data_IF_005676386120
#
_entry.id   IF_005676386120
#
_cell.length_a   1.000
_cell.length_b   1.000
_cell.length_c   1.000
_cell.angle_alpha   90.00
_cell.angle_beta   90.00
_cell.angle_gamma   90.00
#
_symmetry.space_group_name_H-M   'P 1'
#
loop_
_entity.id
_entity.type
_entity.pdbx_description
1 polymer ?
#
# COMPACT_ATOMS: atom_id res chain seq x y z
N UNK A 1 -29.48 -11.76 -32.71
CA UNK A 1 -28.04 -11.88 -34.03
C UNK A 1 -27.22 -12.40 -32.88
N UNK A 2 -26.51 -13.67 -33.21
CA UNK A 2 -25.40 -14.17 -32.84
C UNK A 2 -24.14 -12.77 -32.83
N UNK A 3 -23.59 -12.82 -32.06
CA UNK A 3 -21.94 -11.72 -32.06
C UNK A 3 -21.01 -12.84 -32.58
N UNK A 4 -20.70 -12.68 -33.66
CA UNK A 4 -19.27 -12.84 -34.21
C UNK A 4 -18.09 -13.46 -33.09
N UNK A 5 -17.64 -14.40 -33.73
CA UNK A 5 -17.15 -15.55 -32.99
C UNK A 5 -15.42 -14.65 -32.45
N UNK A 6 -15.23 -13.64 -33.27
CA UNK A 6 -13.78 -13.23 -33.65
C UNK A 6 -14.17 -11.98 -32.05
N UNK A 7 -15.01 -11.46 -32.28
CA UNK A 7 -15.27 -10.40 -30.71
C UNK A 7 -15.03 -11.08 -29.71
N UNK A 8 -14.96 -12.17 -29.08
CA UNK A 8 -14.98 -12.98 -27.82
C UNK A 8 -13.40 -13.59 -28.27
N UNK A 9 -12.77 -13.55 -29.01
CA UNK A 9 -11.49 -13.96 -29.28
C UNK A 9 -10.48 -12.66 -28.81
N UNK A 10 -11.38 -11.07 -29.35
CA UNK A 10 -10.62 -10.01 -29.08
C UNK A 10 -10.64 -9.43 -27.59
N UNK A 11 -11.83 -10.08 -26.66
CA UNK A 11 -12.60 -10.12 -25.15
C UNK A 11 -11.32 -10.80 -25.01
N UNK A 12 -11.32 -12.15 -25.03
CA UNK A 12 -10.30 -12.84 -23.80
C UNK A 12 -8.80 -12.66 -24.05
N UNK A 13 -8.43 -12.01 -25.35
CA UNK A 13 -6.98 -11.57 -25.46
C UNK A 13 -6.41 -10.29 -24.80
N UNK A 14 -7.61 -9.39 -24.81
CA UNK A 14 -7.19 -7.96 -24.04
C UNK A 14 -7.57 -8.28 -22.89
N UNK A 15 -8.18 -9.31 -22.31
CA UNK A 15 -8.57 -9.68 -20.28
C UNK A 15 -7.39 -10.38 -20.12
N UNK A 16 -6.56 -11.08 -20.94
CA UNK A 16 -5.55 -11.96 -20.79
C UNK A 16 -4.22 -10.97 -20.74
N UNK A 17 -4.05 -9.64 -21.62
CA UNK A 17 -3.11 -9.13 -21.68
C UNK A 17 -3.32 -7.87 -20.47
N UNK A 18 -4.65 -7.47 -20.25
CA UNK A 18 -4.86 -6.77 -18.70
C UNK A 18 -4.35 -6.97 -17.90
N UNK A 19 -4.37 -8.56 -17.27
CA UNK A 19 -4.01 -9.76 -16.54
C UNK A 19 -2.52 -9.72 -16.70
N UNK A 20 -1.71 -9.43 -17.15
CA UNK A 20 -0.64 -9.58 -17.27
C UNK A 20 -0.34 -8.10 -17.02
N UNK A 21 -0.74 -7.14 -16.86
CA UNK A 21 0.12 -5.53 -16.10
C UNK A 21 0.02 -6.11 -14.52
N UNK A 22 0.47 -4.99 -13.82
CA UNK A 22 0.58 -4.82 -12.38
C UNK A 22 -0.26 -3.81 -12.46
N UNK A 23 -1.96 -4.23 -11.83
CA UNK A 23 -2.75 -3.00 -10.63
C UNK A 23 -2.28 -2.83 -9.71
N UNK A 24 -1.66 -1.35 -9.11
CA UNK A 24 -2.10 -1.07 -8.24
C UNK A 24 -3.21 -0.52 -7.67
N UNK A 25 -4.11 -1.06 -6.59
CA UNK A 25 -5.48 -0.47 -5.97
C UNK A 25 -4.80 0.04 -4.26
N UNK A 26 -4.77 1.01 -4.08
CA UNK A 26 -5.10 1.68 -2.71
C UNK A 26 -6.16 1.42 -1.78
N UNK A 27 -6.03 0.33 -1.10
CA UNK A 27 -7.40 -0.03 -0.78
C UNK A 27 -7.97 1.12 0.63
N UNK A 28 -7.21 2.10 1.12
CA UNK A 28 -7.12 3.12 2.26
C UNK A 28 -6.02 4.39 2.36
N UNK A 29 -6.36 5.39 2.67
CA UNK A 29 -4.80 6.24 2.37
C UNK A 29 -5.17 7.09 3.36
N UNK A 30 -5.87 6.69 4.78
CA UNK A 30 -5.53 7.37 5.82
C UNK A 30 -4.70 6.88 6.99
N UNK A 31 -4.43 8.07 7.93
CA UNK A 31 -3.42 7.94 8.51
C UNK A 31 -4.07 6.40 10.19
N UNK A 32 -3.04 6.48 11.09
CA UNK A 32 -4.16 5.42 12.15
C UNK A 32 -4.86 5.61 12.74
N UNK A 33 -5.74 6.73 12.81
CA UNK A 33 -6.88 7.21 13.22
C UNK A 33 -8.09 6.95 11.89
N UNK A 34 -7.39 6.97 10.67
CA UNK A 34 -8.35 7.35 9.66
C UNK A 34 -9.00 8.52 9.53
N UNK A 35 -9.72 8.69 8.65
CA UNK A 35 -10.94 9.98 8.83
C UNK A 35 -12.34 9.81 8.00
N UNK A 36 -13.61 9.92 9.03
CA UNK A 36 -13.04 11.02 9.86
C UNK A 36 -12.98 10.57 10.92
N UNK A 37 -11.73 11.46 12.16
CA UNK A 37 -11.33 10.97 12.85
C UNK A 37 -12.53 10.77 14.43
N UNK A 38 -12.65 10.16 15.05
CA UNK A 38 -13.47 9.86 16.19
C UNK A 38 -13.00 10.95 17.16
N UNK A 39 -14.09 11.67 17.65
CA UNK A 39 -14.45 12.90 18.70
C UNK A 39 -13.59 14.19 18.11
N UNK A 40 -13.97 14.25 16.70
CA UNK A 40 -13.17 15.41 15.62
C UNK A 40 -14.03 16.13 14.90
N UNK A 41 -14.41 17.33 15.21
CA UNK A 41 -14.94 18.67 14.50
C UNK A 41 -14.68 19.61 13.83
N UNK A 42 -13.45 19.03 13.33
CA UNK A 42 -12.47 20.28 12.26
C UNK A 42 -13.51 19.95 10.94
N UNK A 43 -13.45 21.31 9.85
CA UNK A 43 -13.61 20.75 9.01
C UNK A 43 -13.56 19.92 8.28
N UNK A 44 -12.47 18.54 7.70
CA UNK A 44 -12.61 17.79 6.60
C UNK A 44 -13.64 16.87 7.38
N UNK A 45 -13.29 16.11 8.94
CA UNK A 45 -13.95 15.66 9.38
C UNK A 45 -15.20 15.69 9.88
N UNK A 46 -16.07 16.92 9.50
CA UNK A 46 -17.35 17.13 9.28
C UNK A 46 -17.64 17.13 7.49
N UNK A 47 -17.30 17.34 6.99
CA UNK A 47 -17.67 17.04 5.29
C UNK A 47 -17.43 15.49 5.39
N UNK A 48 -16.35 14.84 5.70
CA UNK A 48 -16.31 13.57 5.66
C UNK A 48 -18.03 12.72 6.07
N UNK A 49 -18.50 13.45 7.22
CA UNK A 49 -19.44 12.53 7.92
C UNK A 49 -21.06 13.38 7.17
N UNK A 50 -20.93 14.41 6.58
CA UNK A 50 -21.97 14.89 5.82
C UNK A 50 -22.28 14.30 4.50
N UNK A 51 -21.18 13.73 3.78
CA UNK A 51 -20.82 13.44 2.32
C UNK A 51 -20.95 11.70 2.50
N UNK A 52 -20.29 11.10 3.52
CA UNK A 52 -19.99 9.79 3.83
C UNK A 52 -18.74 9.71 2.91
N UNK A 53 -18.19 10.38 3.09
CA UNK A 53 -16.49 10.16 2.96
C UNK A 53 -15.59 9.58 3.81
N UNK A 54 -14.47 8.88 3.63
CA UNK A 54 -14.17 8.38 4.57
C UNK A 54 -11.94 8.36 3.73
N UNK A 55 -11.43 8.19 4.99
CA UNK A 55 -9.71 7.33 4.52
C UNK A 55 -9.83 6.32 5.48
N UNK A 56 -9.61 5.13 4.89
CA UNK A 56 -9.28 3.73 5.82
C UNK A 56 -8.08 3.69 6.09
N UNK A 57 -7.22 3.17 6.93
CA UNK A 57 -5.61 3.02 7.46
C UNK A 57 -5.22 2.57 5.43
N UNK A 58 -4.23 2.56 5.55
CA UNK A 58 -2.99 2.52 4.34
C UNK A 58 -2.72 1.25 4.36
N UNK A 59 -3.68 0.64 3.13
CA UNK A 59 -3.17 -0.90 2.75
C UNK A 59 -3.43 -1.05 1.41
N UNK A 60 -2.34 -1.62 0.36
CA UNK A 60 -2.20 -1.72 -0.87
C UNK A 60 -2.65 -3.03 -1.54
N UNK A 61 -3.25 -3.18 -2.43
CA UNK A 61 -3.49 -4.34 -3.06
C UNK A 61 -2.64 -4.09 -5.00
N UNK A 62 -2.21 -5.60 -4.78
CA UNK A 62 -1.52 -5.47 -6.34
C UNK A 62 -1.58 -6.82 -6.85
N UNK A 63 -2.39 -6.75 -8.00
CA UNK A 63 -2.53 -7.79 -8.92
C UNK A 63 -1.88 -7.72 -9.97
N UNK A 64 -1.27 -9.16 -9.85
CA UNK A 64 -0.22 -9.51 -11.52
C UNK A 64 -0.35 -10.98 -11.22
N UNK A 65 -0.52 -10.89 -13.14
CA UNK A 65 -0.48 -12.47 -13.58
C UNK A 65 -1.54 -13.24 -12.96
N UNK A 66 -2.83 -12.74 -12.40
CA UNK A 66 -3.95 -13.57 -11.61
C UNK A 66 -3.61 -13.78 -10.06
N UNK A 67 -1.84 -13.38 -10.03
CA UNK A 67 -2.27 -13.66 -8.47
C UNK A 67 -1.85 -11.92 -7.40
N UNK A 68 -2.34 -12.20 -6.01
CA UNK A 68 -2.71 -11.30 -5.36
C UNK A 68 -1.78 -10.75 -4.29
N UNK A 69 -1.13 -9.60 -4.55
CA UNK A 69 0.15 -9.25 -3.20
C UNK A 69 -0.88 -8.27 -2.23
N UNK A 70 -0.77 -8.40 -1.20
CA UNK A 70 -1.73 -7.51 -0.25
C UNK A 70 -0.03 -6.99 0.97
N UNK A 71 -0.12 -5.04 0.58
CA UNK A 71 0.73 -4.56 1.59
C UNK A 71 0.22 -3.97 2.27
N UNK A 72 0.05 -4.54 3.62
CA UNK A 72 -0.50 -4.17 4.88
C UNK A 72 -1.47 -4.99 5.35
N UNK A 73 -1.96 -5.50 6.50
CA UNK A 73 -3.19 -5.55 6.86
C UNK A 73 -3.98 -4.77 8.19
N UNK A 74 -4.64 -3.92 7.59
CA UNK A 74 -5.07 -2.64 8.92
C UNK A 74 -6.34 -2.81 9.51
N UNK A 75 -6.45 -2.70 10.34
CA UNK A 75 -7.75 -2.82 11.25
C UNK A 75 -9.34 -2.44 10.29
N UNK A 76 -8.74 -1.90 8.86
CA UNK A 76 -10.15 -1.91 8.53
C UNK A 76 -10.01 -3.36 7.13
N UNK A 77 -9.11 -3.96 7.06
CA UNK A 77 -8.84 -5.37 6.36
C UNK A 77 -10.63 -5.81 5.21
N UNK A 78 -11.23 -6.36 6.70
CA UNK A 78 -12.28 -6.63 6.17
C UNK A 78 -12.97 -6.07 4.89
N UNK A 79 -13.42 -4.97 5.42
CA UNK A 79 -14.17 -3.91 4.49
C UNK A 79 -13.22 -3.40 3.25
N UNK A 80 -11.93 -3.73 3.42
CA UNK A 80 -10.99 -3.47 2.35
C UNK A 80 -11.72 -4.11 1.18
N UNK A 81 -10.79 -5.31 1.87
CA UNK A 81 -11.04 -6.66 0.91
C UNK A 81 -12.33 -6.71 0.08
N UNK A 82 -13.65 -6.46 0.81
CA UNK A 82 -15.10 -6.74 0.43
C UNK A 82 -15.09 -5.38 -0.63
N UNK A 83 -14.79 -4.81 -0.37
CA UNK A 83 -14.43 -3.40 -1.92
C UNK A 83 -14.27 -3.79 -2.72
N UNK A 84 -13.33 -4.69 -2.94
CA UNK A 84 -12.28 -4.64 -3.71
C UNK A 84 -12.60 -6.46 -4.23
N UNK A 85 -13.86 -6.60 -4.54
CA UNK A 85 -14.58 -7.52 -4.90
C UNK A 85 -13.84 -9.37 -4.13
N UNK A 86 -13.20 -9.08 -2.78
CA UNK A 86 -13.26 -9.96 -1.88
C UNK A 86 -11.67 -11.03 -2.63
N UNK A 87 -10.77 -10.42 -3.22
CA UNK A 87 -9.75 -11.14 -4.10
C UNK A 87 -9.36 -12.45 -3.22
N UNK A 88 -8.80 -13.68 -3.23
CA UNK A 88 -7.67 -14.20 -3.12
C UNK A 88 -6.29 -13.81 -2.47
N UNK A 89 -5.66 -13.79 -1.63
CA UNK A 89 -4.39 -13.57 -1.22
C UNK A 89 -3.47 -14.53 -1.19
N UNK A 90 -2.87 -14.39 -2.08
CA UNK A 90 -1.30 -15.41 -2.64
C UNK A 90 -0.39 -14.95 -1.79
N UNK A 91 0.32 -13.62 -1.08
CA UNK A 91 1.17 -12.88 -0.33
C UNK A 91 0.71 -12.03 0.72
N UNK A 92 1.03 -11.44 1.69
CA UNK A 92 0.83 -10.47 2.27
C UNK A 92 2.24 -9.79 2.59
N UNK A 93 2.53 -8.35 2.50
CA UNK A 93 3.86 -8.00 3.40
C UNK A 93 3.58 -7.50 4.07
N UNK A 94 4.02 -7.48 5.35
CA UNK A 94 4.59 -6.26 6.47
C UNK A 94 5.66 -5.64 6.58
N UNK A 95 5.23 -4.31 6.61
CA UNK A 95 5.93 -2.99 6.11
C UNK A 95 6.72 -2.52 7.99
N UNK A 96 5.84 -2.35 8.84
CA UNK A 96 5.72 -2.60 10.17
C UNK A 96 4.99 -2.77 11.12
N UNK A 97 5.74 -2.94 12.91
CA UNK A 97 4.79 -3.62 13.34
C UNK A 97 3.44 -2.07 14.17
N UNK A 98 3.56 -1.31 13.57
CA UNK A 98 2.55 -0.41 14.24
C UNK A 98 0.73 -0.87 13.63
N UNK A 99 -0.18 -1.09 14.42
CA UNK A 99 -0.90 -1.73 14.60
C UNK A 99 -1.88 -1.22 13.66
N UNK A 100 -1.91 -0.22 12.79
CA UNK A 100 -2.76 0.22 11.77
C UNK A 100 -2.67 -0.29 10.52
N UNK A 101 -0.73 -0.75 10.40
CA UNK A 101 -0.61 -1.49 9.21
C UNK A 101 -0.67 -3.36 9.64
N UNK A 102 -0.77 -3.82 11.05
CA UNK A 102 -0.95 -5.46 10.61
C UNK A 102 -1.85 -6.46 11.90
N UNK A 103 -2.71 -5.27 12.52
CA UNK A 103 -3.32 -5.91 13.06
C UNK A 103 -5.17 -6.55 12.43
N UNK A 104 -5.37 -6.35 11.54
CA UNK A 104 -6.25 -7.10 10.65
C UNK A 104 -6.13 -7.87 10.05
N UNK A 105 -4.90 -8.48 10.37
CA UNK A 105 -4.67 -10.28 9.72
C UNK A 105 -5.31 -10.96 10.62
N UNK A 106 -5.99 -10.60 11.95
CA UNK A 106 -6.90 -11.48 12.37
C UNK A 106 -8.14 -11.87 11.35
N UNK A 107 -8.43 -10.98 10.45
CA UNK A 107 -10.16 -11.23 9.58
C UNK A 107 -9.53 -12.50 8.72
N UNK A 108 -8.01 -12.80 8.52
CA UNK A 108 -7.62 -14.03 7.91
C UNK A 108 -7.99 -15.63 8.30
N UNK A 109 -8.60 -15.66 9.41
CA UNK A 109 -8.59 -16.64 10.78
C UNK A 109 -9.92 -17.28 9.77
N UNK A 110 -10.05 -18.08 9.23
CA UNK A 110 -10.76 -19.29 7.90
C UNK A 110 -11.63 -18.68 7.20
N UNK A 111 -10.69 -17.43 6.67
CA UNK A 111 -11.25 -16.91 5.59
C UNK A 111 -11.08 -17.73 4.26
N UNK A 112 -9.55 -17.79 4.33
CA UNK A 112 -8.87 -19.24 3.44
C UNK A 112 -8.53 -20.24 3.81
N UNK A 113 -8.30 -21.28 2.80
CA UNK A 113 -8.37 -22.75 3.33
C UNK A 113 -6.36 -22.98 3.39
N UNK A 114 -6.11 -21.93 2.16
CA UNK A 114 -4.35 -22.07 2.39
C UNK A 114 -3.97 -21.40 3.18
N UNK A 115 -2.76 -21.88 3.13
CA UNK A 115 -1.03 -20.95 4.03
C UNK A 115 -0.81 -19.85 3.88
N UNK A 116 -1.06 -18.60 3.80
CA UNK A 116 -0.90 -17.56 4.16
C UNK A 116 0.22 -17.33 3.88
N UNK A 117 1.57 -16.80 2.88
CA UNK A 117 2.70 -16.38 3.08
C UNK A 117 2.74 -15.13 3.28
N UNK A 118 3.38 -14.57 4.79
CA UNK A 118 3.86 -13.44 5.00
C UNK A 118 5.04 -13.27 4.82
N UNK A 119 5.22 -11.97 4.52
CA UNK A 119 6.92 -11.66 3.34
C UNK A 119 6.81 -10.28 4.85
N UNK A 120 8.19 -10.15 5.04
CA UNK A 120 8.63 -8.96 5.45
C UNK A 120 9.90 -9.06 6.25
N UNK A 121 10.63 -7.58 6.34
CA UNK A 121 12.14 -8.21 7.66
C UNK A 121 12.01 -9.28 8.94
N UNK A 122 12.89 -9.36 9.14
CA UNK A 122 13.35 -10.98 10.15
C UNK A 122 12.26 -9.99 10.90
N UNK A 123 12.85 -9.24 11.87
CA UNK A 123 12.25 -8.45 12.97
C UNK A 123 10.85 -7.68 12.83
N UNK A 124 10.36 -7.35 11.65
CA UNK A 124 9.08 -7.16 11.44
C UNK A 124 7.89 -8.61 11.34
N UNK A 125 8.62 -9.85 10.85
CA UNK A 125 7.86 -11.16 11.07
C UNK A 125 7.86 -11.47 12.99
N UNK A 126 9.04 -11.22 13.17
CA UNK A 126 9.17 -11.79 14.67
C UNK A 126 8.60 -10.74 15.57
N UNK A 127 8.21 -9.82 15.78
CA UNK A 127 7.12 -9.11 16.09
C UNK A 127 5.63 -9.69 15.88
N UNK A 128 5.23 -9.08 14.58
CA UNK A 128 4.30 -8.87 14.05
C UNK A 128 3.40 -10.60 14.27
N UNK A 129 4.14 -11.22 13.27
CA UNK A 129 3.68 -12.92 13.70
C UNK A 129 3.72 -13.36 15.40
N UNK A 130 4.37 -13.13 16.30
CA UNK A 130 4.48 -13.44 17.78
C UNK A 130 2.70 -13.27 18.32
N UNK A 131 2.04 -12.19 17.49
CA UNK A 131 0.81 -11.62 17.88
C UNK A 131 -0.21 -12.48 17.63
N UNK A 132 -0.24 -13.01 15.84
CA UNK A 132 -0.84 -13.76 15.02
C UNK A 132 -0.74 -15.65 15.28
N UNK A 133 0.16 -15.86 16.51
CA UNK A 133 0.71 -17.40 16.29
C UNK A 133 -0.59 -18.02 16.48
N UNK A 134 -1.86 -17.87 16.47
CA UNK A 134 -3.29 -18.76 16.65
C UNK A 134 -3.68 -18.41 15.34
N UNK A 135 -3.04 -18.24 14.04
CA UNK A 135 -3.46 -18.04 12.80
C UNK A 135 -2.35 -18.88 12.12
N UNK A 136 -2.78 -19.82 11.37
CA UNK A 136 -1.68 -20.52 10.29
C UNK A 136 -1.64 -19.79 9.49
N UNK A 137 -0.45 -19.54 9.05
CA UNK A 137 0.55 -18.50 8.37
C UNK A 137 1.86 -19.17 8.25
N UNK A 138 2.56 -18.98 7.11
CA UNK A 138 4.27 -19.07 6.91
C UNK A 138 4.51 -17.89 6.59
N UNK A 139 5.93 -17.57 7.39
CA UNK A 139 6.82 -15.96 7.48
C UNK A 139 7.86 -16.24 6.65
N UNK A 140 8.11 -15.71 5.82
CA UNK A 140 9.65 -15.62 4.82
C UNK A 140 10.13 -14.48 5.19
N UNK A 141 11.15 -14.31 5.71
CA UNK A 141 11.89 -13.48 5.71
C UNK A 141 12.29 -12.82 4.61
N UNK A 142 12.62 -11.35 4.18
CA UNK A 142 13.25 -10.85 3.11
C UNK A 142 14.21 -9.73 3.66
N UNK A 143 15.22 -10.35 3.15
CA UNK A 143 16.31 -9.14 3.43
C UNK A 143 16.45 -7.73 2.85
N UNK A 144 16.96 -6.33 4.02
CA UNK A 144 16.84 -5.10 2.71
C UNK A 144 17.82 -5.41 1.59
N UNK A 145 17.26 -4.76 0.57
CA UNK A 145 18.16 -4.77 -0.12
C UNK A 145 18.35 -5.74 -1.16
N UNK A 146 18.13 -6.98 -1.04
CA UNK A 146 17.81 -7.94 -1.37
C UNK A 146 16.85 -8.67 -2.87
N UNK A 147 16.84 -8.32 -3.77
CA UNK A 147 15.67 -8.61 -4.23
C UNK A 147 15.62 -10.20 -4.33
N UNK A 148 13.51 -10.15 -4.03
CA UNK A 148 13.14 -11.68 -4.13
C UNK A 148 11.92 -12.03 -5.02
N UNK A 149 11.44 -12.84 -5.32
CA UNK A 149 10.48 -12.87 -6.70
C UNK A 149 9.43 -13.34 -5.23
N UNK A 150 8.07 -12.45 -5.43
CA UNK A 150 6.82 -12.47 -5.01
C UNK A 150 5.49 -12.37 -5.64
N UNK A 151 4.83 -13.10 -6.04
CA UNK A 151 3.92 -13.34 -6.99
C UNK A 151 4.07 -12.87 -8.36
N UNK A 152 5.11 -13.28 -8.98
CA UNK A 152 5.70 -13.11 -10.27
C UNK A 152 5.99 -11.71 -9.90
N UNK A 153 6.35 -11.06 -9.56
CA UNK A 153 7.11 -9.72 -9.09
C UNK A 153 8.25 -9.79 -8.95
N UNK A 154 9.56 -8.31 -9.40
CA UNK A 154 10.73 -8.46 -8.11
C UNK A 154 10.40 -7.02 -7.13
N UNK A 155 10.84 -8.02 -5.38
CA UNK A 155 10.48 -6.64 -4.92
C UNK A 155 11.51 -6.61 -3.70
N UNK A 156 12.17 -5.15 -3.69
CA UNK A 156 13.29 -5.27 -2.67
C UNK A 156 12.78 -4.33 -1.80
N UNK A 157 13.00 -4.71 -0.60
CA UNK A 157 13.20 -3.87 0.54
C UNK A 157 13.99 -2.75 1.13
N UNK A 158 13.56 -1.86 0.95
CA UNK A 158 14.49 -0.83 1.87
C UNK A 158 13.96 -0.22 3.03
N UNK A 159 14.91 0.37 3.87
CA UNK A 159 14.66 0.89 5.17
C UNK A 159 14.07 2.23 5.23
N UNK A 160 13.07 2.59 5.84
CA UNK A 160 12.68 3.97 6.09
C UNK A 160 13.28 4.86 7.59
N UNK A 161 12.74 5.75 7.73
CA UNK A 161 13.19 6.56 9.04
C UNK A 161 12.15 6.81 10.06
N UNK A 162 11.83 5.69 11.05
CA UNK A 162 10.81 5.87 11.53
C UNK A 162 11.08 5.37 12.93
N UNK A 163 9.95 5.51 14.25
CA UNK A 163 10.58 4.96 15.63
C UNK A 163 9.76 3.33 15.84
N UNK A 164 9.71 2.73 14.73
CA UNK A 164 10.30 1.18 14.55
C UNK A 164 10.57 1.09 13.05
N UNK A 165 11.52 -0.12 13.41
CA UNK A 165 12.02 -0.80 12.40
C UNK A 165 10.50 -0.73 11.29
N UNK A 166 11.34 0.00 10.03
CA UNK A 166 10.07 0.43 9.08
C UNK A 166 10.72 0.03 7.27
N UNK A 167 9.87 -0.35 6.38
CA UNK A 167 10.43 -0.66 5.24
C UNK A 167 9.30 -0.14 4.04
N UNK A 168 9.76 0.61 3.60
CA UNK A 168 9.24 0.86 2.14
C UNK A 168 10.07 -0.50 1.12
N UNK A 169 8.88 -0.34 -0.11
CA UNK A 169 9.75 -1.00 -1.22
C UNK A 169 9.68 -1.09 -2.74
N UNK A 170 10.20 -1.08 -3.50
CA UNK A 170 10.33 -1.13 -4.49
C UNK A 170 9.97 -2.45 -5.57
N UNK A 171 9.02 -2.41 -5.79
CA UNK A 171 8.18 -3.68 -6.95
C UNK A 171 8.42 -3.33 -8.28
N UNK A 172 8.85 -4.42 -9.35
CA UNK A 172 9.46 -4.37 -10.84
C UNK A 172 8.22 -5.43 -11.09
N UNK A 173 7.73 -5.03 -12.30
CA UNK A 173 7.19 -6.03 -13.25
C UNK A 173 7.03 -5.35 -14.92
N UNK A 174 7.13 -6.86 -15.83
CA UNK A 174 7.08 -5.84 -16.86
C UNK A 174 7.77 -4.81 -17.57
N UNK A 175 8.74 -4.18 -16.53
CA UNK A 175 9.58 -3.15 -17.29
C UNK A 175 9.31 -1.97 -16.63
N UNK A 176 8.08 -2.28 -15.48
CA UNK A 176 7.88 -0.88 -14.52
C UNK A 176 7.89 -1.07 -13.65
N UNK A 177 7.61 0.05 -12.87
CA UNK A 177 8.71 0.19 -11.04
C UNK A 177 7.54 0.82 -10.37
N UNK A 178 7.00 0.24 -10.02
CA UNK A 178 6.22 0.88 -8.43
C UNK A 178 6.84 0.97 -7.06
N UNK A 179 6.83 2.28 -6.33
CA UNK A 179 7.37 2.71 -5.25
C UNK A 179 6.04 2.82 -4.39
N UNK A 180 6.92 2.26 -2.72
CA UNK A 180 6.15 2.80 -1.80
C UNK A 180 6.76 2.86 -0.40
N UNK A 181 7.11 4.30 -0.05
CA UNK A 181 7.90 4.97 0.79
C UNK A 181 7.95 4.09 2.16
N UNK A 182 6.11 3.87 2.54
CA UNK A 182 5.75 3.14 3.68
C UNK A 182 5.64 4.35 4.72
N UNK A 183 5.93 4.49 6.31
CA UNK A 183 6.06 5.44 6.73
C UNK A 183 7.21 5.93 6.72
N UNK A 184 7.47 6.96 6.76
CA UNK A 184 8.78 7.54 6.87
C UNK A 184 8.93 9.04 6.98
N UNK A 185 9.81 9.59 6.94
CA UNK A 185 10.40 11.26 6.98
C UNK A 185 11.32 11.25 5.96
N UNK A 186 11.56 12.67 5.19
CA UNK A 186 12.07 12.56 4.39
C UNK A 186 13.81 12.14 4.63
N UNK A 187 14.48 12.62 5.32
CA UNK A 187 15.83 12.10 5.19
C UNK A 187 15.94 10.66 5.20
N UNK A 188 15.68 10.28 4.39
CA UNK A 188 16.03 8.74 3.58
C UNK A 188 17.79 8.23 3.72
N UNK A 189 17.86 7.21 3.82
CA UNK A 189 19.49 6.83 3.33
C UNK A 189 19.39 7.24 1.71
N UNK A 190 21.13 7.56 1.70
CA UNK A 190 21.02 7.78 0.22
C UNK A 190 20.74 6.24 -0.71
N UNK A 191 21.26 5.13 -0.20
CA UNK A 191 20.83 3.57 -0.12
C UNK A 191 19.37 3.43 -1.18
N UNK A 192 18.79 3.31 0.62
CA UNK A 192 17.02 3.72 0.13
C UNK A 192 16.89 4.75 -1.22
N UNK A 193 17.25 5.74 -0.51
CA UNK A 193 16.63 7.00 -1.78
C UNK A 193 17.12 6.09 -3.53
N UNK A 194 18.06 5.26 -3.63
CA UNK A 194 18.53 5.07 -4.83
C UNK A 194 17.39 4.16 -5.41
N UNK A 195 16.93 3.21 -4.61
CA UNK A 195 15.84 2.18 -4.78
C UNK A 195 14.54 2.66 -5.17
N UNK A 196 14.37 4.15 -4.69
CA UNK A 196 12.78 4.85 -4.96
C UNK A 196 12.91 5.44 -6.31
N UNK A 197 14.36 6.38 -6.65
CA UNK A 197 14.66 6.59 -8.25
C UNK A 197 13.51 6.40 -9.43
N UNK A 198 13.46 6.95 -10.27
CA UNK A 198 12.51 6.79 -11.34
C UNK A 198 11.29 5.64 -11.59
N UNK A 199 10.70 5.79 -10.76
CA UNK A 199 9.65 5.65 -10.63
C UNK A 199 8.29 5.65 -11.66
N UNK A 200 7.66 4.42 -11.91
CA UNK A 200 6.31 5.04 -12.50
C UNK A 200 5.52 5.38 -11.64
N UNK A 201 5.41 5.03 -10.63
CA UNK A 201 4.41 5.38 -9.60
C UNK A 201 5.23 5.07 -8.16
N UNK A 202 4.68 6.23 -7.61
CA UNK A 202 5.66 6.71 -5.98
C UNK A 202 4.62 6.80 -5.25
N UNK A 203 4.49 6.13 -4.73
CA UNK A 203 3.44 6.48 -2.91
C UNK A 203 3.98 6.95 -1.66
N UNK A 204 3.87 7.84 -1.55
CA UNK A 204 4.77 8.59 0.07
C UNK A 204 3.64 8.59 0.88
N UNK A 205 4.54 8.88 1.60
CA UNK A 205 4.27 9.08 3.30
C UNK A 205 3.74 10.76 3.04
N UNK A 206 2.42 11.10 3.81
CA UNK A 206 2.15 12.42 3.62
C UNK A 206 0.98 13.06 4.80
N UNK A 207 1.48 12.61 6.00
CA UNK A 207 0.66 12.68 6.83
C UNK A 207 -0.04 13.60 7.53
N UNK A 208 0.56 15.18 7.01
CA UNK A 208 0.13 15.94 7.86
C UNK A 208 0.54 17.33 6.42
N UNK A 209 -0.20 18.56 6.10
CA UNK A 209 -0.29 19.56 5.91
C UNK A 209 1.63 20.58 5.93
N UNK A 210 1.64 21.10 4.68
CA UNK A 210 2.64 22.22 5.01
C UNK A 210 2.84 22.76 5.88
N UNK A 211 4.24 22.71 6.90
CA UNK A 211 4.87 23.11 8.00
C UNK A 211 4.19 22.78 9.24
N UNK A 212 3.36 21.78 9.23
CA UNK A 212 3.40 20.65 10.45
C UNK A 212 4.32 19.52 10.41
N UNK A 213 5.93 19.68 11.38
CA UNK A 213 6.58 18.79 11.25
C UNK A 213 6.32 17.37 11.92
N UNK A 214 6.97 16.61 11.77
CA UNK A 214 6.48 15.29 12.91
C UNK A 214 8.06 14.21 12.66
N UNK A 215 8.31 14.22 13.74
CA UNK A 215 9.63 13.45 13.97
C UNK A 215 10.01 11.91 12.87
N UNK A 216 9.04 11.70 12.57
CA UNK A 216 8.92 10.10 11.72
C UNK A 216 7.95 10.14 10.72
N UNK A 217 7.34 11.12 10.13
CA UNK A 217 7.22 11.38 9.33
C UNK A 217 6.98 12.35 8.30
N UNK A 218 6.91 12.49 6.81
CA UNK A 218 7.15 13.43 5.66
C UNK A 218 5.78 14.25 5.91
N UNK A 219 5.21 15.83 5.84
CA UNK A 219 4.29 16.46 5.54
C UNK A 219 4.34 16.74 3.96
N UNK A 220 3.59 16.68 3.27
CA UNK A 220 2.97 17.05 2.04
C UNK A 220 3.70 17.85 1.03
N UNK A 221 4.68 18.45 1.74
CA UNK A 221 5.38 19.58 1.23
C UNK A 221 6.79 18.81 0.81
N UNK A 222 7.18 18.13 1.42
CA UNK A 222 8.31 17.21 1.87
C UNK A 222 8.13 16.32 0.45
N UNK A 223 6.74 15.16 0.71
CA UNK A 223 6.64 14.74 -0.43
C UNK A 223 6.64 14.94 -1.98
N UNK A 224 6.10 16.37 -1.72
CA UNK A 224 6.02 16.65 -3.72
C UNK A 224 7.52 16.87 -3.57
N UNK A 225 8.84 17.51 -2.10
CA UNK A 225 10.13 17.84 -2.58
C UNK A 225 10.72 16.84 -3.14
N UNK A 226 10.20 15.24 -2.46
CA UNK A 226 10.96 14.46 -2.76
C UNK A 226 11.09 13.59 -3.67
N UNK A 227 9.44 13.67 -4.33
CA UNK A 227 9.23 13.03 -5.82
C UNK A 227 9.53 13.81 -6.50
N UNK A 228 10.18 14.73 -6.63
CA UNK A 228 11.05 15.82 -7.99
C UNK A 228 12.28 15.15 -7.82
N UNK A 229 12.82 14.92 -6.76
CA UNK A 229 14.26 14.81 -6.54
C UNK A 229 14.72 13.36 -6.86
N UNK A 230 13.16 11.99 -6.64
CA UNK A 230 13.20 11.46 -7.43
C UNK A 230 12.98 10.97 -8.60
N UNK A 231 13.13 12.03 -9.36
CA UNK A 231 12.27 12.01 -10.98
C UNK A 231 10.66 10.83 -11.16
N UNK A 232 10.32 10.70 -10.12
CA UNK A 232 9.06 9.80 -10.14
C UNK A 232 7.98 10.45 -11.82
N UNK A 233 7.74 9.17 -12.15
CA UNK A 233 6.92 10.04 -13.44
C UNK A 233 5.00 10.67 -12.91
N UNK A 234 4.69 9.82 -11.67
CA UNK A 234 3.93 10.08 -11.62
C UNK A 234 3.90 9.94 -9.34
N UNK A 235 2.94 10.34 -8.51
CA UNK A 235 3.34 10.69 -7.13
C UNK A 235 2.26 10.64 -6.77
N UNK A 236 1.54 10.09 -5.46
CA UNK A 236 0.02 10.62 -4.57
C UNK A 236 0.98 10.18 -3.28
N UNK A 237 0.04 10.71 -2.02
CA UNK A 237 0.28 10.87 -0.99
C UNK A 237 -0.73 9.61 -0.34
N UNK A 238 -0.25 9.06 0.56
CA UNK A 238 -0.88 8.13 1.28
C UNK A 238 -0.96 8.12 2.76
N UNK A 239 -1.30 7.59 4.09
CA UNK A 239 -1.27 7.58 5.29
C UNK A 239 -1.60 8.91 5.42
N UNK A 240 -2.65 9.79 4.73
CA UNK A 240 -3.17 11.09 5.13
C UNK A 240 -4.12 11.14 6.42
N UNK A 241 -3.03 11.92 7.62
CA UNK A 241 -4.49 12.43 8.72
C UNK A 241 -5.58 13.36 8.37
N UNK A 242 -6.57 13.46 9.36
CA UNK A 242 -8.02 14.12 8.88
C UNK A 242 -7.92 15.80 8.70
N UNK A 243 -6.32 15.94 8.84
CA UNK A 243 -5.92 17.42 8.59
C UNK A 243 -5.14 17.81 7.09
N UNK A 244 -5.48 16.77 6.02
CA UNK A 244 -5.18 17.40 4.73
C UNK A 244 -6.69 17.33 3.99
N UNK A 245 -7.16 18.31 3.52
CA UNK A 245 -8.14 18.41 2.58
C UNK A 245 -8.49 17.80 1.60
N UNK A 246 -9.74 17.34 1.92
CA UNK A 246 -10.14 16.33 0.76
C UNK A 246 -9.65 16.43 -1.41
N UNK A 247 -9.62 17.92 -1.42
CA UNK A 247 -9.44 18.77 -2.68
C UNK A 247 -7.30 19.29 -2.40
N UNK A 248 -6.79 18.15 -1.60
CA UNK A 248 -5.26 18.22 -1.89
C UNK A 248 -4.67 17.44 -3.45
N UNK A 249 -4.15 18.28 -4.24
CA UNK A 249 -3.88 17.66 -5.67
C UNK A 249 -3.35 16.07 -5.52
N UNK A 250 -2.45 16.42 -4.72
CA UNK A 250 -2.25 14.63 -5.04
C UNK A 250 -2.13 13.79 -3.71
N UNK A 251 -3.39 13.96 -3.36
CA UNK A 251 -4.32 13.05 -2.24
C UNK A 251 -4.71 11.86 -2.99
N UNK A 252 -4.09 10.74 -2.72
CA UNK A 252 -4.80 9.51 -3.20
C UNK A 252 -6.19 9.57 -2.50
N UNK A 253 -6.78 8.36 -3.32
CA UNK A 253 -8.28 8.23 -2.31
C UNK A 253 -8.50 6.94 -2.29
N UNK A 254 -8.91 6.38 -1.52
CA UNK A 254 -9.78 5.03 -1.37
C UNK A 254 -10.17 4.42 -2.84
N UNK A 255 -9.56 2.99 -2.58
CA UNK A 255 -10.31 2.64 -3.84
C UNK A 255 -9.36 3.15 -5.57
N UNK A 256 -8.66 3.64 -5.23
CA UNK A 256 -7.86 4.72 -6.56
C UNK A 256 -7.00 2.89 -6.82
N UNK A 257 -6.43 3.13 -8.05
CA UNK A 257 -5.88 2.73 -8.90
C UNK A 257 -4.97 2.85 -10.21
N UNK A 258 -4.05 1.74 -10.58
CA UNK A 258 -3.15 2.27 -11.70
C UNK A 258 -3.10 1.14 -12.13
N UNK A 259 -2.82 0.58 -13.81
CA UNK A 259 -2.66 -0.48 -14.32
C UNK A 259 -1.37 0.48 -14.64
N UNK A 260 -0.15 -0.41 -14.30
CA UNK A 260 1.33 0.14 -15.10
C UNK A 260 1.86 -0.75 -15.94
#
# INVERSE_FOLDING_TARGET
>A
MLQPAWSLFREETQLEADASKMKITVLGTGDTVGTPKVNCDCEVCRQAKEEGRERLRTSILIEHNGQNLLIDTTPDLRRQLLASNAPHIDGVIWTHGHFDHFMGFADFYRVQREIIKVYGAPEVLDYCGSIFSFIRHEEIPVLPFEPVEICGMEVTLFPGVHDTPTYGMRIRADGKTFVYSCDTRAEISKESLSLMRDADLLLLDGIFPPGVNIAKHMNTADAERLAKELNAKEFWCVHMSHKIPWDYKYAASDMQSWIL
#
